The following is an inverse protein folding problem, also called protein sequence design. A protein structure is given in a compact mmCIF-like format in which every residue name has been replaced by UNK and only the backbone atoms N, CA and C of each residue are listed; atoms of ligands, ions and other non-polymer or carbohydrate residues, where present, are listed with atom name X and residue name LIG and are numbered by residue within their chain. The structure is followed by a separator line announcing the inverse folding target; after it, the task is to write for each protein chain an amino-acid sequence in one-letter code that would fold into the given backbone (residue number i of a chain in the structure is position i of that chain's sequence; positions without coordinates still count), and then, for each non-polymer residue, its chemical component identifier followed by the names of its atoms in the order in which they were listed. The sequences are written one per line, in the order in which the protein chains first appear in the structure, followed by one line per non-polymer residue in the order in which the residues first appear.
data_IF_816283861875
#
_entry.id   IF_816283861875
#
_cell.length_a   1.000
_cell.length_b   1.000
_cell.length_c   1.000
_cell.angle_alpha   90.00
_cell.angle_beta   90.00
_cell.angle_gamma   90.00
#
_symmetry.space_group_name_H-M   'P 1'
#
loop_
_entity.id
_entity.type
_entity.pdbx_description
1 polymer ?
#
# COMPACT_ATOMS: atom_id res chain seq x y z
N UNK A 1 -5.11 -45.06 -23.14
CA UNK A 1 -4.91 -43.71 -24.43
C UNK A 1 -5.81 -42.40 -22.96
N UNK A 2 -6.98 -43.30 -22.26
CA UNK A 2 -7.81 -42.13 -21.33
C UNK A 2 -6.91 -41.62 -20.58
N UNK A 3 -6.22 -42.46 -19.88
CA UNK A 3 -5.67 -42.07 -18.22
C UNK A 3 -4.33 -40.79 -18.77
N UNK A 4 -3.79 -40.81 -19.60
CA UNK A 4 -3.03 -39.90 -20.62
C UNK A 4 -3.45 -38.98 -20.42
N UNK A 5 -4.76 -38.92 -21.23
CA UNK A 5 -5.56 -37.45 -21.90
C UNK A 5 -6.24 -36.86 -20.18
N UNK A 6 -6.36 -37.89 -19.01
CA UNK A 6 -6.76 -37.68 -17.64
C UNK A 6 -5.69 -36.90 -17.43
N UNK A 7 -4.36 -37.23 -17.69
CA UNK A 7 -3.16 -36.56 -16.70
C UNK A 7 -2.97 -35.53 -17.52
N UNK A 8 -3.34 -35.05 -18.79
CA UNK A 8 -2.96 -33.63 -19.47
C UNK A 8 -3.96 -32.79 -19.25
N UNK A 9 -5.48 -33.08 -18.78
CA UNK A 9 -5.88 -32.27 -18.84
C UNK A 9 -6.13 -31.98 -17.25
N UNK A 10 -5.34 -32.66 -16.74
CA UNK A 10 -4.92 -32.17 -14.73
C UNK A 10 -4.00 -31.21 -14.49
N UNK A 11 -3.34 -31.81 -15.22
CA UNK A 11 -1.84 -30.33 -16.06
C UNK A 11 -2.22 -29.24 -16.23
N UNK A 12 -3.51 -28.92 -17.59
CA UNK A 12 -3.34 -27.51 -17.71
C UNK A 12 -4.27 -27.21 -16.88
N UNK A 13 -5.14 -27.65 -16.03
CA UNK A 13 -5.70 -26.86 -15.04
C UNK A 13 -4.72 -26.39 -14.08
N UNK A 14 -3.68 -26.87 -13.53
CA UNK A 14 -2.45 -26.49 -12.70
C UNK A 14 -1.94 -25.11 -13.30
N UNK A 15 -2.12 -25.21 -14.52
CA UNK A 15 -1.55 -23.97 -15.53
C UNK A 15 -2.21 -22.56 -15.31
N UNK A 16 -3.86 -23.20 -15.61
CA UNK A 16 -4.54 -21.60 -15.36
C UNK A 16 -4.46 -21.55 -14.49
N UNK A 17 -4.47 -21.75 -12.65
CA UNK A 17 -4.62 -20.62 -11.63
C UNK A 17 -3.23 -20.34 -11.08
N UNK A 18 -2.14 -19.90 -12.08
CA UNK A 18 -0.84 -19.43 -12.15
C UNK A 18 -1.85 -17.65 -11.83
N UNK A 19 -2.22 -17.51 -10.85
CA UNK A 19 -2.95 -15.91 -9.99
C UNK A 19 -2.10 -15.19 -9.64
N UNK A 20 -1.56 -13.74 -11.24
CA UNK A 20 -0.39 -12.93 -10.66
C UNK A 20 -0.80 -12.91 -8.80
N UNK A 21 0.21 -12.78 -8.39
CA UNK A 21 0.47 -12.58 -7.03
C UNK A 21 0.73 -10.98 -7.70
N UNK A 22 0.44 -10.39 -6.71
CA UNK A 22 0.93 -9.03 -6.92
C UNK A 22 2.03 -9.03 -5.76
N UNK A 23 2.99 -8.66 -5.55
CA UNK A 23 4.17 -8.39 -4.61
C UNK A 23 4.02 -7.46 -4.55
N UNK A 24 4.33 -7.32 -3.46
CA UNK A 24 4.58 -5.92 -1.97
C UNK A 24 5.34 -6.35 -1.13
N UNK A 25 6.84 -5.62 -1.96
CA UNK A 25 7.79 -5.70 -1.20
C UNK A 25 8.68 -4.26 -0.68
N UNK A 26 9.54 -4.54 0.60
CA UNK A 26 10.49 -3.44 1.00
C UNK A 26 11.39 -3.57 1.57
N UNK A 27 12.36 -2.76 1.02
CA UNK A 27 13.86 -3.02 1.28
C UNK A 27 14.58 -2.23 2.31
N UNK A 28 15.50 -2.55 2.83
CA UNK A 28 16.13 -2.31 4.35
C UNK A 28 16.86 -1.02 3.47
N UNK A 29 16.74 -0.17 3.64
CA UNK A 29 18.07 0.94 2.87
C UNK A 29 19.04 1.62 3.79
N UNK A 30 18.31 1.63 5.33
CA UNK A 30 19.70 2.27 6.22
C UNK A 30 19.34 1.19 7.59
N UNK A 31 19.78 0.98 8.53
CA UNK A 31 19.77 0.56 9.73
C UNK A 31 18.09 1.17 10.21
N UNK A 32 17.12 0.42 10.55
CA UNK A 32 16.64 0.22 10.70
C UNK A 32 15.05 1.47 9.78
N UNK A 33 15.78 1.63 9.01
CA UNK A 33 15.04 2.15 7.65
C UNK A 33 14.72 1.23 6.43
N UNK A 34 13.48 1.50 6.51
CA UNK A 34 12.54 0.42 4.67
C UNK A 34 11.99 1.15 3.89
N UNK A 35 11.99 0.72 2.63
CA UNK A 35 11.25 1.72 1.70
C UNK A 35 10.65 0.32 1.00
N UNK A 36 9.21 1.11 0.53
CA UNK A 36 8.85 0.19 -0.15
C UNK A 36 9.09 1.26 -1.54
N UNK A 37 9.36 0.73 -3.25
CA UNK A 37 9.42 1.41 -4.45
C UNK A 37 7.80 1.16 -4.87
N UNK A 38 7.54 1.89 -5.21
CA UNK A 38 6.10 2.17 -5.57
C UNK A 38 6.27 2.10 -7.67
N UNK A 39 5.72 1.49 -8.10
CA UNK A 39 5.73 1.45 -9.91
C UNK A 39 5.59 2.97 -10.55
N UNK A 40 6.23 3.07 -11.51
CA UNK A 40 6.18 4.69 -12.35
C UNK A 40 5.53 4.79 -13.08
N UNK A 41 4.30 4.39 -13.11
CA UNK A 41 3.28 4.06 -13.93
C UNK A 41 2.13 5.12 -13.09
N UNK A 42 0.84 5.54 -14.31
CA UNK A 42 -0.49 5.71 -13.47
C UNK A 42 -1.14 5.00 -12.65
N UNK A 43 -1.79 5.32 -11.80
CA UNK A 43 -2.94 4.62 -11.38
C UNK A 43 -4.08 3.32 -11.74
N UNK A 44 -3.64 2.59 -11.56
CA UNK A 44 -5.05 1.73 -12.34
C UNK A 44 -5.37 0.59 -11.62
N UNK A 45 -5.98 0.06 -11.94
CA UNK A 45 -6.50 -1.45 -11.62
C UNK A 45 -5.88 -2.66 -11.23
N UNK A 46 -4.38 -2.70 -11.79
CA UNK A 46 -3.97 -3.70 -11.96
C UNK A 46 -2.67 -3.28 -11.16
N UNK A 47 -2.01 -1.98 -10.81
CA UNK A 47 -1.29 -1.39 -9.62
C UNK A 47 -1.93 -0.90 -8.30
N UNK A 48 -3.38 -1.27 -8.26
CA UNK A 48 -3.95 -0.78 -7.23
C UNK A 48 -3.73 0.90 -6.34
N UNK A 49 -2.77 1.07 -7.55
CA UNK A 49 -2.44 2.78 -6.85
C UNK A 49 -1.36 2.61 -6.10
N UNK A 50 -0.62 1.68 -6.64
CA UNK A 50 0.94 1.16 -5.73
C UNK A 50 2.18 2.27 -6.56
N UNK A 51 1.66 3.34 -6.80
CA UNK A 51 2.84 4.38 -7.70
C UNK A 51 4.15 5.05 -6.65
N UNK A 52 3.51 5.46 -5.55
CA UNK A 52 4.42 6.24 -4.60
C UNK A 52 5.54 5.37 -3.82
N UNK A 53 6.82 6.02 -3.67
CA UNK A 53 7.47 5.09 -2.79
C UNK A 53 6.57 6.01 -1.16
N UNK A 54 6.74 4.67 -0.45
CA UNK A 54 6.79 4.62 0.88
C UNK A 54 7.61 3.95 1.85
N UNK A 55 7.70 4.62 3.33
CA UNK A 55 8.99 3.80 4.02
C UNK A 55 8.33 4.25 5.13
N UNK A 56 8.83 3.52 6.69
CA UNK A 56 8.98 3.22 7.31
C UNK A 56 10.10 3.17 8.79
N UNK A 57 10.07 3.83 9.34
CA UNK A 57 11.88 3.62 10.47
C UNK A 57 11.24 3.02 11.58
N UNK A 58 11.71 1.96 12.37
CA UNK A 58 11.77 0.99 13.08
C UNK A 58 12.81 2.03 14.59
N UNK A 59 12.06 2.61 15.31
CA UNK A 59 13.04 3.14 15.86
C UNK A 59 12.75 1.99 17.83
N UNK A 60 13.86 2.48 18.72
CA UNK A 60 13.52 1.68 19.86
C UNK A 60 12.40 1.35 20.40
N UNK A 61 11.28 2.23 20.47
CA UNK A 61 9.81 1.95 21.52
C UNK A 61 8.59 2.64 20.18
N UNK A 62 8.95 3.04 19.17
CA UNK A 62 7.37 2.80 18.18
C UNK A 62 8.18 2.94 16.53
N UNK A 63 7.56 2.47 15.63
CA UNK A 63 7.62 3.07 14.24
C UNK A 63 6.66 3.99 13.39
N UNK A 64 7.72 5.11 13.28
CA UNK A 64 6.96 6.24 12.17
C UNK A 64 6.76 5.35 10.68
N UNK A 65 5.75 5.82 9.92
CA UNK A 65 5.12 5.62 8.72
C UNK A 65 5.41 6.95 8.01
N UNK A 66 5.92 6.71 6.97
CA UNK A 66 6.12 7.79 5.87
C UNK A 66 5.24 7.76 4.70
N UNK A 67 3.99 8.50 4.57
CA UNK A 67 3.23 8.07 4.01
C UNK A 67 2.47 6.51 3.92
N UNK A 68 1.38 6.59 3.42
CA UNK A 68 0.59 5.47 3.64
C UNK A 68 0.02 4.56 2.06
N UNK A 69 0.57 5.12 0.94
CA UNK A 69 0.25 4.21 -0.21
C UNK A 69 -1.27 5.02 -0.81
N UNK A 70 -2.10 5.00 -2.34
CA UNK A 70 -2.78 5.50 -2.93
C UNK A 70 -4.11 4.81 -2.95
N UNK A 71 -4.40 3.56 -1.71
CA UNK A 71 -5.26 2.74 -1.60
C UNK A 71 -5.37 2.35 -0.08
N UNK A 72 -6.80 1.91 0.23
CA UNK A 72 -6.74 0.88 1.43
C UNK A 72 -5.81 -0.15 1.46
N UNK A 73 -6.12 -0.70 -0.19
CA UNK A 73 -5.52 -2.26 -0.32
C UNK A 73 -3.93 -2.15 -0.16
N UNK A 74 -3.02 -1.27 -0.89
CA UNK A 74 -1.96 -0.90 -0.65
C UNK A 74 -1.00 -0.86 0.89
N UNK A 75 -2.62 -0.02 1.70
CA UNK A 75 -1.94 -0.15 3.16
C UNK A 75 -1.74 -0.71 3.78
N UNK A 76 -3.08 -1.78 4.05
CA UNK A 76 -3.05 -3.27 4.14
C UNK A 76 -1.75 -3.75 3.79
N UNK A 77 -1.90 -4.14 2.72
CA UNK A 77 -0.36 -4.67 1.89
C UNK A 77 1.11 -4.21 2.81
N UNK A 78 1.11 -3.02 3.23
CA UNK A 78 2.44 -1.96 3.51
C UNK A 78 2.31 -2.35 5.46
N UNK A 79 0.92 -2.52 5.60
CA UNK A 79 1.32 -2.60 7.20
C UNK A 79 1.40 -3.97 7.47
N UNK A 80 0.83 -4.92 6.85
CA UNK A 80 1.31 -6.42 6.99
C UNK A 80 3.10 -6.90 7.23
N UNK A 81 3.49 -5.80 5.94
CA UNK A 81 5.10 -6.17 6.03
C UNK A 81 5.65 -5.36 6.87
N UNK A 82 4.97 -4.42 7.47
CA UNK A 82 5.64 -3.63 8.55
C UNK A 82 6.13 -4.55 9.78
N UNK A 83 4.30 -5.29 9.80
CA UNK A 83 4.37 -6.51 10.92
C UNK A 83 5.20 -7.65 10.93
N UNK A 84 5.53 -7.84 9.82
CA UNK A 84 6.85 -8.99 9.48
C UNK A 84 8.21 -8.31 10.00
N UNK A 85 8.50 -7.75 9.67
CA UNK A 85 9.48 -6.89 10.37
C UNK A 85 9.30 -6.29 11.70
N UNK A 86 8.38 -6.13 12.20
CA UNK A 86 8.69 -5.40 13.50
C UNK A 86 7.29 -5.40 14.51
N UNK A 87 7.04 -5.83 15.69
CA UNK A 87 5.68 -5.82 16.25
C UNK A 87 5.64 -4.20 17.23
N UNK A 88 6.42 -3.49 17.48
CA UNK A 88 6.47 -2.41 17.86
C UNK A 88 5.22 -1.59 17.08
N UNK A 89 4.24 -0.60 18.44
CA UNK A 89 3.48 0.26 17.66
C UNK A 89 3.63 1.30 16.79
N UNK A 90 2.89 1.33 15.71
CA UNK A 90 2.92 2.39 15.02
C UNK A 90 2.52 3.90 15.69
N UNK A 91 3.22 4.89 16.06
CA UNK A 91 3.18 5.67 16.68
C UNK A 91 2.73 7.65 16.09
N UNK A 92 3.62 7.53 14.68
CA UNK A 92 3.28 8.32 13.84
C UNK A 92 2.92 8.26 12.24
N UNK A 93 2.51 8.75 11.86
CA UNK A 93 2.27 8.75 10.58
C UNK A 93 2.88 10.61 9.70
N UNK A 94 3.77 10.29 8.69
CA UNK A 94 4.07 11.34 8.36
C UNK A 94 3.33 11.41 6.85
N UNK A 95 2.78 12.45 6.45
CA UNK A 95 2.42 12.87 5.74
C UNK A 95 2.77 13.75 4.75
N UNK A 96 3.60 13.36 3.33
CA UNK A 96 4.66 14.18 2.90
C UNK A 96 4.19 15.43 1.88
N UNK A 97 2.88 14.80 1.52
CA UNK A 97 1.97 15.85 0.58
C UNK A 97 0.68 15.39 0.44
N UNK A 98 -0.31 16.52 -0.41
CA UNK A 98 -1.81 16.23 -0.50
C UNK A 98 -1.95 15.25 -1.87
N UNK A 99 -1.23 14.88 -2.09
CA UNK A 99 -1.32 13.62 -3.34
C UNK A 99 -1.79 11.97 -3.18
N UNK A 100 -3.07 11.73 -3.65
CA UNK A 100 -3.85 10.79 -3.09
C UNK A 100 -2.76 9.45 -2.99
N UNK A 101 -2.02 9.34 -3.45
CA UNK A 101 -1.35 7.84 -3.64
C UNK A 101 -0.23 8.07 -2.61
N UNK A 102 -0.12 8.93 -1.62
CA UNK A 102 0.75 9.32 -0.52
C UNK A 102 -0.09 8.91 0.71
N UNK A 103 -1.04 9.39 0.64
CA UNK A 103 -2.20 9.13 2.00
C UNK A 103 -3.21 8.44 1.99
N UNK A 104 -4.33 7.97 1.15
CA UNK A 104 -5.25 7.07 1.12
C UNK A 104 -5.15 5.91 1.57
N UNK A 105 -4.37 5.68 1.92
CA UNK A 105 -3.88 4.40 3.10
C UNK A 105 -3.66 4.35 4.31
N UNK A 106 -4.03 5.64 4.80
CA UNK A 106 -4.22 6.54 6.18
C UNK A 106 -4.82 5.38 7.20
N UNK A 107 -6.01 5.07 6.81
CA UNK A 107 -7.52 5.14 7.62
C UNK A 107 -6.65 3.07 8.26
N UNK A 108 -5.81 2.81 7.19
CA UNK A 108 -5.25 1.08 8.05
C UNK A 108 -4.10 1.42 8.98
N UNK A 109 -3.63 2.42 9.05
CA UNK A 109 -2.47 2.50 10.09
C UNK A 109 -3.18 3.43 11.44
N UNK A 110 -4.21 4.34 11.82
CA UNK A 110 -5.12 4.87 13.00
C UNK A 110 -5.35 4.06 13.46
N UNK A 111 -5.15 4.46 14.64
CA UNK A 111 -5.25 3.83 16.42
C UNK A 111 -5.70 5.46 17.00
N UNK A 112 -5.79 4.69 18.69
CA UNK A 112 -6.13 6.04 19.59
C UNK A 112 -4.79 6.49 19.91
N UNK A 113 -3.51 6.39 19.75
CA UNK A 113 -2.88 6.55 20.23
C UNK A 113 -1.42 7.40 18.42
N UNK A 114 -1.93 7.29 17.59
CA UNK A 114 -1.45 7.04 16.12
C UNK A 114 -1.74 8.67 16.27
N UNK A 115 0.04 9.60 15.98
CA UNK A 115 -0.53 10.58 15.70
C UNK A 115 -0.57 11.33 13.90
N UNK A 116 -0.57 11.92 13.35
CA UNK A 116 -0.29 12.37 11.95
C UNK A 116 0.66 13.43 11.81
N UNK A 117 1.42 13.71 11.10
CA UNK A 117 2.42 14.83 11.09
C UNK A 117 2.59 15.20 9.87
N UNK A 118 2.17 16.47 9.48
CA UNK A 118 2.56 17.42 7.96
C UNK A 118 2.65 18.37 8.14
N UNK A 119 2.68 18.75 6.72
CA UNK A 119 2.79 20.77 6.73
C UNK A 119 1.92 21.08 7.56
N UNK A 120 2.16 22.21 7.70
CA UNK A 120 0.43 23.37 8.73
C UNK A 120 -0.24 23.39 7.60
N UNK A 121 -0.10 23.20 5.85
CA UNK A 121 -1.54 23.38 5.06
C UNK A 121 -1.56 22.27 4.24
N UNK A 122 -1.40 21.66 4.89
CA UNK A 122 -1.75 19.72 4.66
C UNK A 122 -3.38 19.63 4.80
N UNK A 123 -3.74 19.97 5.88
CA UNK A 123 -5.18 20.38 6.04
C UNK A 123 -5.83 20.44 5.55
N UNK A 124 -5.88 21.74 4.80
CA UNK A 124 -6.40 22.70 3.97
C UNK A 124 -6.33 22.28 2.71
N UNK A 125 -5.08 21.58 2.21
CA UNK A 125 -5.08 20.79 0.74
C UNK A 125 -5.88 19.45 0.67
N UNK A 126 -5.82 18.85 1.55
CA UNK A 126 -6.36 17.60 1.78
C UNK A 126 -8.05 18.15 1.85
N UNK A 127 -8.73 18.95 2.53
CA UNK A 127 -10.21 19.04 2.78
C UNK A 127 -10.64 19.94 1.37
N UNK A 128 -9.90 20.55 0.46
CA UNK A 128 -9.96 20.92 -0.57
C UNK A 128 -9.81 20.23 -1.78
N UNK A 129 -9.53 18.99 -1.94
CA UNK A 129 -8.89 17.74 -2.94
C UNK A 129 -9.74 16.76 -3.11
N UNK A 130 -9.90 16.06 -1.88
CA UNK A 130 -10.07 15.37 -1.24
C UNK A 130 -11.70 14.04 -2.34
N UNK A 131 -12.56 15.10 -2.10
CA UNK A 131 -13.75 14.26 -3.28
C UNK A 131 -12.81 14.21 -4.92
N UNK A 132 -12.73 15.19 -5.16
CA UNK A 132 -12.19 15.43 -6.69
C UNK A 132 -10.71 14.18 -6.70
N UNK A 133 -10.12 13.65 -5.38
CA UNK A 133 -9.12 12.59 -5.64
C UNK A 133 -9.67 10.95 -5.53
N UNK A 134 -10.50 11.40 -4.57
CA UNK A 134 -11.48 10.09 -4.25
C UNK A 134 -12.10 9.44 -5.58
N UNK A 135 -13.20 10.61 -6.19
CA UNK A 135 -13.67 10.11 -7.62
C UNK A 135 -12.23 9.97 -8.82
N UNK A 136 -11.54 10.75 -8.55
CA UNK A 136 -10.95 10.22 -9.33
C UNK A 136 -9.81 8.80 -9.08
N UNK A 137 -9.06 8.65 -8.22
CA UNK A 137 -9.07 7.20 -7.59
C UNK A 137 -9.85 5.66 -7.68
N UNK A 138 -10.96 6.01 -7.26
CA UNK A 138 -12.32 5.61 -7.84
C UNK A 138 -12.17 4.94 -9.15
N UNK A 139 -12.67 5.74 -9.94
CA UNK A 139 -12.95 5.42 -11.76
C UNK A 139 -11.59 4.63 -12.18
N UNK A 140 -10.29 5.05 -11.79
CA UNK A 140 -9.02 4.72 -12.23
C UNK A 140 -8.77 3.36 -11.74
N UNK A 141 -8.84 2.96 -10.35
CA UNK A 141 -8.59 1.88 -10.07
C UNK A 141 -9.41 0.90 -9.87
N UNK A 142 -10.81 1.38 -9.54
CA UNK A 142 -11.77 0.30 -9.28
C UNK A 142 -11.79 -0.62 -8.25
N UNK A 143 -11.30 0.36 -6.77
CA UNK A 143 -11.42 -0.51 -5.80
C UNK A 143 -12.10 0.00 -4.62
N UNK A 144 -13.08 -1.37 -4.64
CA UNK A 144 -14.14 -0.93 -3.69
C UNK A 144 -13.84 -0.30 -2.22
N UNK A 145 -12.64 -0.32 -1.89
CA UNK A 145 -12.71 0.11 -0.24
C UNK A 145 -12.00 1.34 -0.14
N UNK A 146 -12.20 2.08 -1.54
CA UNK A 146 -11.97 3.35 -1.63
C UNK A 146 -12.96 4.85 -0.83
#
# INVERSE_FOLDING_TARGET
MRLKKLQLLLLLIIIVFATKSFSFDVQKVADGIYVHFGKQEDANSSNLGDIANIGFIVGKKSILVVDTGGTPSIGKLFKKKIKEISNLPISHIVITHSHPDHYFGTNIFLNKNTLIVGHEKLQRSLDNNFEFYKNLQFNNIKDDSI
#
